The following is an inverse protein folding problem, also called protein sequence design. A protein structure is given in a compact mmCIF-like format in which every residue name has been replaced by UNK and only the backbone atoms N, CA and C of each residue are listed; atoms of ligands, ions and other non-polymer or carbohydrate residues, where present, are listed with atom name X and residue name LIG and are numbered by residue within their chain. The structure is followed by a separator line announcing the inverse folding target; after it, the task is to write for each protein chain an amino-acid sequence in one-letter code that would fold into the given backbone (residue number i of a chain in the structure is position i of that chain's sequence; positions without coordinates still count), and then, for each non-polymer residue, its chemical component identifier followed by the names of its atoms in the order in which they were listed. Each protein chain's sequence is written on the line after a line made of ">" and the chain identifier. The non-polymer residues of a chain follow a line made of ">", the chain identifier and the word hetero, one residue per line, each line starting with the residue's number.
data_IF_115171537087
#
_entry.id   IF_115171537087
#
_cell.length_a   1.000
_cell.length_b   1.000
_cell.length_c   1.000
_cell.angle_alpha   90.00
_cell.angle_beta   90.00
_cell.angle_gamma   90.00
#
_symmetry.space_group_name_H-M   'P 1'
#
loop_
_entity.id
_entity.type
_entity.pdbx_description
1 polymer ?
#
# COMPACT_ATOMS: atom_id res chain seq x y z
N UNK A 1 1.43 10.94 8.64
CA UNK A 1 1.81 11.08 7.25
C UNK A 1 1.27 11.72 6.51
N UNK A 2 2.42 12.05 5.56
CA UNK A 2 1.46 12.86 3.89
C UNK A 2 1.34 11.86 3.21
N UNK A 3 -0.31 11.84 2.64
CA UNK A 3 -0.70 11.08 1.60
C UNK A 3 -0.17 11.44 0.32
N UNK A 4 -0.34 10.13 -0.57
CA UNK A 4 0.50 10.43 -2.40
C UNK A 4 -0.02 9.70 -2.37
N UNK A 5 -1.53 8.74 -2.50
CA UNK A 5 -1.75 7.78 -3.38
C UNK A 5 -2.26 8.10 -4.44
N UNK A 6 -3.01 8.75 -4.79
CA UNK A 6 -2.75 9.77 -6.34
C UNK A 6 -1.93 9.87 -7.55
N UNK A 7 -0.68 10.26 -6.24
CA UNK A 7 0.44 10.77 -6.84
C UNK A 7 1.63 10.04 -7.23
N UNK A 8 1.71 8.79 -6.91
CA UNK A 8 2.39 7.63 -6.53
C UNK A 8 2.28 7.04 -7.78
N UNK A 9 3.76 6.60 -8.68
CA UNK A 9 2.73 5.80 -10.02
C UNK A 9 2.09 4.30 -9.87
N UNK A 10 1.65 4.46 -10.70
CA UNK A 10 0.95 2.83 -10.60
C UNK A 10 1.65 1.80 -10.60
N UNK A 11 3.17 1.74 -10.68
CA UNK A 11 4.05 0.55 -11.19
C UNK A 11 4.42 0.52 -9.72
N UNK A 12 4.37 1.58 -8.79
CA UNK A 12 5.21 0.76 -7.27
C UNK A 12 3.52 0.45 -6.67
N UNK A 13 2.56 0.71 -6.71
CA UNK A 13 1.58 -0.21 -6.69
C UNK A 13 1.10 -1.41 -6.55
N UNK A 14 1.70 -1.87 -7.97
CA UNK A 14 2.04 -2.82 -8.47
C UNK A 14 2.97 -3.85 -7.80
N UNK A 15 4.41 -2.91 -7.45
CA UNK A 15 5.22 -4.20 -6.21
C UNK A 15 4.63 -4.27 -5.37
N UNK A 16 4.05 -3.43 -5.08
CA UNK A 16 3.06 -3.81 -3.52
C UNK A 16 1.89 -4.61 -3.78
N UNK A 17 0.86 -4.99 -4.56
CA UNK A 17 0.38 -5.98 -4.78
C UNK A 17 0.99 -6.85 -4.87
N UNK A 18 2.12 -7.19 -5.55
CA UNK A 18 3.16 -8.12 -6.37
C UNK A 18 3.60 -9.14 -4.62
N UNK A 19 4.36 -8.04 -4.37
CA UNK A 19 5.16 -8.42 -2.53
C UNK A 19 3.86 -8.86 -1.76
N UNK A 20 3.11 -8.45 -1.85
CA UNK A 20 1.42 -9.20 -0.85
C UNK A 20 1.19 -10.18 -1.73
N UNK A 21 1.17 -10.42 -2.55
CA UNK A 21 0.79 -11.72 -3.02
C UNK A 21 1.26 -12.59 -3.38
N UNK A 22 2.84 -12.33 -2.97
CA UNK A 22 4.16 -13.39 -2.95
C UNK A 22 4.12 -13.99 -1.72
N UNK A 23 4.04 -13.05 -0.54
CA UNK A 23 3.73 -13.76 0.54
C UNK A 23 2.39 -14.61 1.08
N UNK A 24 1.20 -14.83 0.03
CA UNK A 24 0.15 -15.34 0.55
C UNK A 24 -0.94 -14.39 1.10
N UNK A 25 -0.02 -13.02 1.08
CA UNK A 25 -1.00 -12.16 2.20
C UNK A 25 -2.29 -11.11 1.22
N UNK A 26 -3.58 -12.03 2.10
CA UNK A 26 -4.78 -11.14 1.36
C UNK A 26 -5.07 -9.71 1.79
N UNK A 27 -4.30 -9.46 3.13
CA UNK A 27 -4.23 -7.86 3.54
C UNK A 27 -2.70 -7.99 3.94
N UNK A 28 -2.03 -6.80 3.34
CA UNK A 28 -0.77 -6.49 4.01
C UNK A 28 -0.44 -4.79 3.96
N UNK A 29 0.72 -4.32 4.48
CA UNK A 29 1.23 -2.63 4.88
C UNK A 29 2.42 -3.71 3.99
N UNK A 30 3.13 -2.96 3.10
CA UNK A 30 4.12 -2.93 2.09
C UNK A 30 4.92 -1.20 2.32
N UNK A 31 6.04 -1.61 2.97
CA UNK A 31 7.32 -0.77 3.16
C UNK A 31 8.13 -0.82 1.96
N UNK A 32 8.19 0.39 1.27
CA UNK A 32 9.00 0.28 0.13
C UNK A 32 10.02 1.50 0.11
N UNK A 33 11.34 0.98 -0.23
CA UNK A 33 12.15 2.38 -0.32
C UNK A 33 12.51 2.43 -1.60
N UNK A 34 12.36 3.72 -2.10
CA UNK A 34 12.28 4.32 -3.39
C UNK A 34 13.20 5.68 -3.78
N UNK A 35 14.08 5.14 -4.78
CA UNK A 35 15.52 6.29 -5.31
C UNK A 35 14.73 7.67 -5.86
N UNK A 36 14.30 7.01 -6.99
CA UNK A 36 13.72 8.22 -8.00
C UNK A 36 12.38 7.82 -8.15
N UNK A 37 10.94 8.27 -7.74
CA UNK A 37 9.84 7.90 -7.90
C UNK A 37 9.12 7.98 -9.31
N UNK A 38 9.68 8.69 -9.96
CA UNK A 38 9.59 9.19 -11.49
C UNK A 38 10.01 8.19 -12.60
N UNK A 39 10.97 7.45 -12.07
CA UNK A 39 11.81 6.54 -12.32
C UNK A 39 11.47 4.82 -12.37
N UNK A 40 10.80 3.90 -13.49
CA UNK A 40 10.40 2.64 -13.34
C UNK A 40 11.46 1.39 -12.32
N UNK A 41 10.49 0.91 -11.75
CA UNK A 41 10.69 0.04 -10.39
C UNK A 41 11.93 -0.78 -11.31
N UNK A 42 13.30 -0.99 -10.55
CA UNK A 42 14.06 -1.64 -11.13
C UNK A 42 15.24 -2.22 -9.47
N UNK A 43 16.12 -3.07 -9.84
CA UNK A 43 16.59 -3.88 -8.39
C UNK A 43 17.81 -2.64 -8.42
N UNK A 44 17.89 -2.14 -8.88
CA UNK A 44 18.68 -0.25 -8.51
C UNK A 44 18.37 0.67 -8.32
N UNK A 45 16.85 0.65 -8.29
CA UNK A 45 16.11 1.97 -7.72
C UNK A 45 14.79 1.80 -6.64
N UNK A 46 14.73 0.76 -6.34
CA UNK A 46 14.04 0.27 -5.27
C UNK A 46 14.21 -0.64 -4.44
N UNK A 47 13.59 -1.11 -3.33
CA UNK A 47 13.58 -2.15 -2.14
C UNK A 47 12.60 -1.98 -1.72
N UNK A 48 11.89 -3.17 -0.87
CA UNK A 48 10.77 -3.98 -0.41
C UNK A 48 11.60 -4.42 0.91
N UNK A 49 10.99 -3.53 2.21
CA UNK A 49 11.96 -3.72 3.04
C UNK A 49 10.82 -4.76 3.84
N UNK A 50 9.99 -4.03 4.29
CA UNK A 50 9.13 -4.94 5.20
C UNK A 50 7.85 -4.86 4.88
N UNK A 51 6.99 -6.67 5.24
CA UNK A 51 5.99 -6.68 5.05
C UNK A 51 5.10 -6.78 6.62
N UNK A 52 4.26 -5.74 6.71
CA UNK A 52 3.43 -5.42 8.10
C UNK A 52 2.06 -6.64 7.77
N UNK A 53 1.91 -7.33 8.49
CA UNK A 53 0.09 -8.64 8.31
C UNK A 53 -0.44 -8.72 10.06
N UNK A 54 -1.12 -7.18 10.82
CA UNK A 54 -2.14 -6.85 9.92
C UNK A 54 -1.29 -5.10 9.74
N UNK A 55 -1.41 -4.50 8.30
CA UNK A 55 -0.97 -2.80 8.53
C UNK A 55 -1.26 -1.84 9.53
N UNK A 56 -0.78 -0.91 9.65
CA UNK A 56 -1.28 0.23 10.54
C UNK A 56 -2.31 1.14 9.71
N UNK A 57 -3.25 1.29 10.26
CA UNK A 57 -4.32 2.03 8.90
C UNK A 57 -4.88 3.39 9.81
N UNK A 58 -4.66 3.92 11.09
CA UNK A 58 -4.34 5.00 11.53
C UNK A 58 -3.63 5.89 10.61
N UNK A 59 -2.80 5.86 10.35
CA UNK A 59 -1.68 6.97 9.19
C UNK A 59 -2.15 7.14 8.44
N UNK A 60 -3.11 6.30 7.47
CA UNK A 60 -3.72 6.24 6.28
C UNK A 60 -5.07 7.19 6.48
N UNK A 61 -5.83 6.75 7.22
CA UNK A 61 -7.11 7.44 7.47
C UNK A 61 -7.32 8.63 8.29
N UNK A 62 -5.83 9.18 9.16
CA UNK A 62 -5.63 10.29 9.85
C UNK A 62 -4.18 11.32 9.03
N UNK A 63 -4.07 11.12 7.74
CA UNK A 63 -3.21 11.98 7.26
C UNK A 63 -2.75 13.44 7.76
N UNK A 64 -1.45 13.68 7.89
CA UNK A 64 -1.11 15.19 8.32
C UNK A 64 -1.62 16.13 7.02
N UNK A 65 -1.40 15.82 6.04
CA UNK A 65 -1.42 15.97 4.66
C UNK A 65 -1.83 15.15 3.52
N UNK A 66 -3.26 15.82 3.02
CA UNK A 66 -3.64 14.42 1.62
C UNK A 66 -5.35 14.20 2.67
N UNK A 67 -5.61 13.37 1.94
CA UNK A 67 -7.20 12.95 2.31
C UNK A 67 -6.94 11.39 3.03
N UNK A 68 -8.13 11.59 3.32
CA UNK A 68 -8.80 10.30 4.61
C UNK A 68 -8.95 9.13 3.29
N UNK A 69 -7.78 8.14 3.38
CA UNK A 69 -8.47 7.01 2.58
C UNK A 69 -9.57 6.14 2.86
N UNK A 70 -10.12 5.85 3.63
CA UNK A 70 -11.35 5.33 4.31
C UNK A 70 -10.58 3.73 4.44
N UNK A 71 -9.36 3.57 4.59
CA UNK A 71 -9.07 2.05 4.40
C UNK A 71 -9.40 0.89 5.55
N UNK A 72 -10.15 1.68 6.32
CA UNK A 72 -10.42 0.61 7.70
C UNK A 72 -11.89 0.22 6.31
N UNK A 73 -12.41 0.57 5.94
CA UNK A 73 -13.64 -0.01 5.03
C UNK A 73 -13.21 -1.01 4.25
N UNK A 74 -12.70 -1.10 3.39
CA UNK A 74 -11.55 -2.24 2.65
C UNK A 74 -11.25 -3.40 3.50
N UNK A 75 -10.28 -3.15 4.24
CA UNK A 75 -10.00 -4.18 5.30
C UNK A 75 -11.34 -5.07 6.20
N UNK A 76 -12.51 -4.51 6.44
CA UNK A 76 -13.52 -4.88 6.78
C UNK A 76 -13.94 -5.90 6.03
N UNK A 77 -14.23 -5.32 4.61
CA UNK A 77 -14.66 -5.88 3.13
C UNK A 77 -13.66 -6.82 2.96
N UNK A 78 -12.73 -6.94 3.02
CA UNK A 78 -12.14 -8.15 2.94
C UNK A 78 -12.26 -9.32 4.26
N UNK A 79 -11.99 -8.72 5.43
CA UNK A 79 -12.37 -9.78 6.48
C UNK A 79 -13.78 -10.36 6.54
N UNK A 80 -15.09 -10.07 5.93
CA UNK A 80 -16.31 -10.25 6.12
C UNK A 80 -16.66 -10.90 4.86
N UNK A 81 -15.65 -10.72 3.87
CA UNK A 81 -15.97 -10.85 2.44
C UNK A 81 -17.37 -10.32 1.96
N UNK A 82 -17.74 -8.80 1.86
CA UNK A 82 -18.76 -8.19 1.89
C UNK A 82 -18.55 -8.27 0.06
N UNK A 83 -19.23 -8.90 -0.78
CA UNK A 83 -19.08 -8.78 -2.38
C UNK A 83 -19.72 -7.22 -2.68
N UNK A 84 -18.62 -6.14 -2.50
CA UNK A 84 -19.75 -5.20 -3.19
C UNK A 84 -20.04 -5.38 -3.98
N UNK A 85 -21.69 -4.83 -4.20
CA UNK A 85 -22.41 -4.84 -5.34
C UNK A 85 -22.30 -3.57 -6.66
#
# INVERSE_FOLDING_TARGET
>A
SIDVTDTMPDYYKDVAVRAAAAAGLRIAGVDIIISDSDAEPSPANYIVVELNAPAMLSMHDFPYIGENRNVEKYVLDCIFNIKNK
#
